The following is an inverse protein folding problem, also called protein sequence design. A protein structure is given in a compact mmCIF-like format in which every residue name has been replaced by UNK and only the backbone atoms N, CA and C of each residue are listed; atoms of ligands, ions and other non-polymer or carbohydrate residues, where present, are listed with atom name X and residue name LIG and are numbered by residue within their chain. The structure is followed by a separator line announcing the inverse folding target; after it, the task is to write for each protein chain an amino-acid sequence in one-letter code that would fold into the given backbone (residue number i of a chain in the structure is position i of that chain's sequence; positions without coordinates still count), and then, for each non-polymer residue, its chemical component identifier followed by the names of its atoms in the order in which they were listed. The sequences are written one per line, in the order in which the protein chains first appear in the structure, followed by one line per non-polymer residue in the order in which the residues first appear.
data_IF_775997237687
#
_entry.id   IF_775997237687
#
_cell.length_a   1.000
_cell.length_b   1.000
_cell.length_c   1.000
_cell.angle_alpha   90.00
_cell.angle_beta   90.00
_cell.angle_gamma   90.00
#
_symmetry.space_group_name_H-M   'P 1'
#
loop_
_entity.id
_entity.type
_entity.pdbx_description
1 polymer ?
#
# COMPACT_ATOMS: atom_id res chain seq x y z
N UNK A 1 6.27 4.58 -21.15
CA UNK A 1 7.06 3.68 -20.85
C UNK A 1 7.30 3.02 -19.44
N UNK A 2 6.71 1.98 -19.27
CA UNK A 2 6.14 0.86 -17.73
C UNK A 2 7.90 1.18 -17.19
N UNK A 3 8.18 1.85 -15.64
CA UNK A 3 8.71 1.89 -15.35
C UNK A 3 8.83 0.35 -14.85
N UNK A 4 10.33 -0.31 -14.41
CA UNK A 4 10.59 -1.73 -13.84
C UNK A 4 10.83 -1.32 -12.53
N UNK A 5 10.56 -1.64 -11.06
CA UNK A 5 10.70 -1.50 -9.93
C UNK A 5 11.54 -2.58 -9.64
N UNK A 6 12.71 -2.28 -8.59
CA UNK A 6 13.51 -3.21 -8.42
C UNK A 6 12.66 -3.80 -6.79
N UNK A 7 13.48 -4.46 -5.93
CA UNK A 7 12.76 -5.68 -5.42
C UNK A 7 12.63 -4.60 -4.35
N UNK A 8 13.74 -3.83 -3.64
CA UNK A 8 13.96 -2.31 -2.76
C UNK A 8 12.63 -1.16 -2.92
N UNK A 9 12.81 -0.95 -4.26
CA UNK A 9 11.52 0.19 -4.52
C UNK A 9 10.30 -0.65 -4.73
N UNK A 10 9.82 -1.74 -4.99
CA UNK A 10 8.44 -2.45 -5.22
C UNK A 10 7.84 -2.05 -3.80
N UNK A 11 9.14 -2.81 -2.66
CA UNK A 11 8.67 -2.97 -0.85
C UNK A 11 8.41 -1.30 -0.80
N UNK A 12 9.07 -0.45 -1.17
CA UNK A 12 8.92 1.15 -0.80
C UNK A 12 7.86 1.80 -1.06
N UNK A 13 7.79 1.54 -2.31
CA UNK A 13 6.21 2.19 -3.18
C UNK A 13 4.77 1.41 -2.78
N UNK A 14 4.88 0.66 -2.14
CA UNK A 14 3.89 -0.78 -1.66
C UNK A 14 3.44 -0.34 -0.17
N UNK A 15 4.35 0.16 0.33
CA UNK A 15 4.50 0.62 1.58
C UNK A 15 3.81 1.80 1.48
N UNK A 16 4.06 2.91 1.17
CA UNK A 16 3.81 3.86 0.53
C UNK A 16 2.28 4.17 0.18
N UNK A 17 2.21 2.99 -0.91
CA UNK A 17 0.78 3.11 -1.20
C UNK A 17 0.03 2.48 -0.57
N UNK A 18 -0.11 1.57 0.20
CA UNK A 18 -0.84 0.59 1.63
C UNK A 18 -1.33 1.69 2.65
N UNK A 19 -0.46 2.52 2.90
CA UNK A 19 -0.70 3.90 3.75
C UNK A 19 -1.61 4.92 3.26
N UNK A 20 -1.34 5.40 1.93
CA UNK A 20 -1.70 5.75 1.10
C UNK A 20 -3.84 6.04 1.17
N UNK A 21 -3.69 4.03 0.57
CA UNK A 21 -5.12 4.13 0.45
C UNK A 21 -5.98 4.02 1.87
N UNK A 22 -5.45 3.89 3.48
CA UNK A 22 -6.46 4.22 4.43
C UNK A 22 -6.31 5.80 4.51
N UNK A 23 -5.70 6.57 3.93
CA UNK A 23 -5.18 8.02 4.94
C UNK A 23 -6.91 9.10 5.10
N UNK A 24 -6.94 9.19 5.66
CA UNK A 24 -7.70 10.08 6.61
C UNK A 24 -7.32 11.56 6.63
N UNK A 25 -8.24 12.13 6.68
CA UNK A 25 -8.13 13.88 6.68
C UNK A 25 -8.05 13.45 8.73
N UNK A 26 -7.68 14.65 9.26
CA UNK A 26 -6.80 14.55 10.25
C UNK A 26 -6.49 13.49 11.49
N UNK A 27 -6.13 12.44 10.88
CA UNK A 27 -5.25 11.50 11.29
C UNK A 27 -4.00 11.58 10.94
N UNK A 28 -2.96 11.53 12.16
CA UNK A 28 -1.98 11.49 12.14
C UNK A 28 -0.71 10.28 11.55
N UNK A 29 0.10 10.30 10.72
CA UNK A 29 0.73 8.84 10.25
C UNK A 29 0.73 8.10 11.79
N UNK A 30 1.28 8.47 12.31
CA UNK A 30 1.60 7.12 13.54
C UNK A 30 0.43 6.52 14.02
N UNK A 31 -0.71 6.88 13.97
CA UNK A 31 -1.97 6.65 14.50
C UNK A 31 -2.66 5.75 13.75
N UNK A 32 -2.68 6.29 11.81
CA UNK A 32 -2.82 5.38 11.25
C UNK A 32 -1.91 4.28 10.96
N UNK A 33 -0.71 4.40 10.91
CA UNK A 33 0.36 3.24 10.86
C UNK A 33 -0.76 2.30 11.81
N UNK A 34 -0.29 2.83 13.39
CA UNK A 34 -1.41 1.50 14.35
C UNK A 34 -2.07 1.33 14.30
N UNK A 35 -3.36 1.87 13.67
CA UNK A 35 -4.94 1.09 13.14
C UNK A 35 -4.77 0.28 12.21
N UNK A 36 -4.41 0.92 11.50
CA UNK A 36 -3.69 -0.51 10.62
C UNK A 36 -3.32 -1.68 10.64
N UNK A 37 -1.99 -1.67 11.65
CA UNK A 37 -1.13 -2.96 12.19
C UNK A 37 -2.76 -3.43 13.10
N UNK A 38 -3.38 -3.33 14.19
CA UNK A 38 -3.92 -3.55 15.04
C UNK A 38 -5.30 -4.01 14.42
N UNK A 39 -5.85 -3.72 12.59
CA UNK A 39 -6.77 -4.62 11.83
C UNK A 39 -6.08 -5.99 11.53
N UNK A 40 -4.83 -5.80 11.08
CA UNK A 40 -3.99 -7.44 10.34
C UNK A 40 -3.69 -8.20 11.49
N UNK A 41 -3.78 -7.70 12.63
CA UNK A 41 -3.22 -8.17 13.67
C UNK A 41 -4.45 -9.43 14.47
N UNK A 42 -4.00 -10.71 14.73
CA UNK A 42 -4.81 -12.03 15.14
C UNK A 42 -4.14 -12.65 16.58
N UNK A 43 -5.43 -13.05 17.08
CA UNK A 43 -4.76 -14.16 18.55
C UNK A 43 -3.06 -14.61 18.08
N UNK A 44 -2.85 -15.25 16.86
CA UNK A 44 -1.07 -15.62 16.60
C UNK A 44 -0.16 -14.74 15.74
N UNK A 45 -0.64 -13.67 15.20
CA UNK A 45 -0.02 -12.66 14.67
C UNK A 45 0.13 -11.20 15.19
N UNK A 46 1.07 -10.67 15.23
CA UNK A 46 1.02 -9.33 15.51
C UNK A 46 2.02 -8.22 14.57
N UNK A 47 2.02 -7.43 14.33
CA UNK A 47 2.55 -6.68 13.64
C UNK A 47 2.50 -5.15 14.11
N UNK A 48 3.81 -4.92 14.14
CA UNK A 48 3.80 -3.14 14.83
C UNK A 48 4.68 -2.18 14.13
N UNK A 49 4.42 -2.59 12.37
CA UNK A 49 4.74 -1.56 11.36
C UNK A 49 4.15 -1.96 10.57
N UNK A 50 3.74 -1.25 9.26
CA UNK A 50 3.40 -1.33 8.07
C UNK A 50 4.37 -2.36 7.12
N UNK A 51 5.96 -1.73 7.78
CA UNK A 51 6.53 -2.95 6.95
C UNK A 51 6.95 -4.17 7.40
N UNK A 52 6.32 -4.75 8.23
CA UNK A 52 6.10 -5.99 9.41
C UNK A 52 4.95 -6.91 8.47
N UNK A 53 3.87 -5.97 7.95
CA UNK A 53 2.90 -6.73 7.07
C UNK A 53 3.37 -7.33 5.97
N UNK A 54 3.18 -8.74 5.63
CA UNK A 54 3.47 -9.51 4.46
C UNK A 54 3.07 -8.75 3.04
N UNK A 55 3.57 -8.98 2.00
CA UNK A 55 3.65 -7.82 1.19
C UNK A 55 2.55 -8.11 0.76
N UNK A 56 2.34 -9.46 0.24
CA UNK A 56 0.72 -10.19 -0.75
C UNK A 56 -0.47 -9.45 -0.16
N UNK A 57 -0.63 -9.56 1.14
CA UNK A 57 -1.41 -8.86 2.06
C UNK A 57 -2.00 -7.53 1.29
N UNK A 58 -0.54 -6.45 1.62
CA UNK A 58 -0.53 -5.12 1.48
C UNK A 58 -1.08 -5.16 -0.15
N UNK A 59 -0.52 -6.48 -1.44
CA UNK A 59 -1.02 -6.01 -2.87
C UNK A 59 -2.49 -6.61 -2.96
N UNK A 60 -3.25 -7.00 -2.33
CA UNK A 60 -4.66 -7.48 -2.46
C UNK A 60 -5.11 -6.31 -1.98
N UNK A 61 -4.77 -5.62 -1.12
CA UNK A 61 -5.77 -4.83 -0.03
C UNK A 61 -5.58 -3.48 -1.29
N UNK A 62 -4.20 -3.50 -1.95
CA UNK A 62 -4.07 -2.25 -3.10
C UNK A 62 -5.23 -2.65 -3.73
N UNK A 63 -4.90 -3.47 -4.61
CA UNK A 63 -5.38 -4.54 -5.88
C UNK A 63 -6.84 -4.03 -5.47
N UNK A 64 -7.32 -4.64 -4.72
CA UNK A 64 -9.03 -4.40 -3.99
C UNK A 64 -9.53 -3.24 -3.90
N UNK A 65 -8.75 -2.21 -3.51
CA UNK A 65 -9.77 -0.82 -3.09
C UNK A 65 -8.71 0.07 -5.05
N UNK A 66 -8.24 -0.35 -5.44
CA UNK A 66 -8.16 0.14 -6.61
C UNK A 66 -9.33 0.03 -7.15
N UNK A 67 -9.48 -1.60 -7.83
CA UNK A 67 -10.81 -2.05 -8.35
C UNK A 67 -11.98 -1.16 -7.60
N UNK A 68 -12.27 -1.29 -6.65
CA UNK A 68 -13.72 -0.64 -5.56
C UNK A 68 -13.66 0.74 -6.09
N UNK A 69 -12.47 1.63 -6.60
CA UNK A 69 -12.41 3.12 -7.06
C UNK A 69 -12.54 3.10 -8.47
N UNK A 70 -13.26 1.51 -9.19
CA UNK A 70 -13.27 1.82 -10.95
C UNK A 70 -11.90 1.79 -11.69
N UNK A 71 -11.10 1.57 -10.89
CA UNK A 71 -9.40 1.24 -11.58
C UNK A 71 -9.20 0.20 -11.79
N UNK A 72 -8.85 -0.19 -13.18
CA UNK A 72 -8.62 -1.31 -14.15
C UNK A 72 -7.11 -1.41 -14.17
N UNK A 73 -6.27 -2.75 -14.13
CA UNK A 73 -4.77 -2.91 -14.11
C UNK A 73 -4.82 -3.92 -14.59
N UNK A 74 -3.60 -4.53 -15.64
CA UNK A 74 -3.28 -5.77 -16.09
C UNK A 74 -2.21 -6.53 -15.24
N UNK A 75 -1.43 -6.05 -14.43
CA UNK A 75 -0.46 -6.62 -13.13
C UNK A 75 -0.34 -5.53 -12.23
N UNK A 76 0.04 -6.29 -11.03
CA UNK A 76 0.90 -5.60 -10.03
C UNK A 76 1.35 -4.26 -10.19
N UNK A 77 2.81 -4.22 -11.60
CA UNK A 77 3.69 -3.13 -11.60
C UNK A 77 2.84 -2.10 -12.18
N UNK A 78 1.49 -2.31 -13.01
CA UNK A 78 0.86 -1.40 -13.48
C UNK A 78 -0.04 -0.71 -12.41
N UNK A 79 -0.20 -0.82 -11.38
CA UNK A 79 -0.59 -0.25 -10.02
C UNK A 79 0.95 0.48 -9.99
N UNK A 80 1.82 0.34 -9.52
CA UNK A 80 3.24 0.58 -9.49
C UNK A 80 3.72 1.80 -9.86
N UNK A 81 3.65 1.75 -11.12
CA UNK A 81 3.69 2.47 -12.08
C UNK A 81 2.81 3.82 -11.83
N UNK A 82 1.06 3.86 -12.03
CA UNK A 82 0.15 4.51 -11.48
C UNK A 82 0.14 5.64 -10.45
N UNK A 83 0.49 4.72 -9.16
CA UNK A 83 0.91 5.85 -8.39
C UNK A 83 2.34 5.98 -8.19
N UNK A 84 3.42 6.08 -8.86
CA UNK A 84 4.94 6.31 -8.90
C UNK A 84 4.30 7.45 -9.77
N UNK A 85 3.55 7.84 -10.85
CA UNK A 85 3.54 8.94 -11.72
C UNK A 85 2.69 10.05 -10.60
N UNK A 86 1.71 9.21 -9.93
CA UNK A 86 0.73 10.20 -8.90
C UNK A 86 2.03 10.83 -7.66
N UNK A 87 3.01 10.51 -7.42
CA UNK A 87 3.64 10.65 -6.08
C UNK A 87 4.71 11.35 -6.99
N UNK A 88 4.92 11.26 -8.46
CA UNK A 88 6.36 12.08 -8.74
C UNK A 88 5.67 13.49 -9.13
N UNK A 89 4.47 13.70 -9.71
CA UNK A 89 3.17 15.39 -9.69
C UNK A 89 2.86 16.15 -8.51
N UNK A 90 2.94 15.48 -7.46
CA UNK A 90 2.57 16.30 -6.40
C UNK A 90 3.99 16.65 -5.31
#
# INVERSE_FOLDING_TARGET
MKKVFSENEQKFYTDKIFLDIFHEQGIGEAELEKAICETYNTDETEYLRISDIPMDMKIEAITDTCQLSGLSFDDYNDILNYFYDKYKNN
#
